data_IF_962775116741
#
_entry.id   IF_962775116741
#
_cell.length_a   1.000
_cell.length_b   1.000
_cell.length_c   1.000
_cell.angle_alpha   90.00
_cell.angle_beta   90.00
_cell.angle_gamma   90.00
#
_symmetry.space_group_name_H-M   'P 1'
#
loop_
_entity.id
_entity.type
_entity.pdbx_description
1 polymer ?
#
# COMPACT_ATOMS: atom_id res chain seq x y z
N UNK A 1 -5.45 35.98 29.46
CA UNK A 1 -5.23 35.13 30.66
C UNK A 1 -6.06 33.55 30.87
N UNK A 2 -6.43 33.02 29.52
CA UNK A 2 -6.47 31.88 29.50
C UNK A 2 -5.06 30.78 29.13
N UNK A 3 -4.81 31.41 28.56
CA UNK A 3 -3.62 30.60 28.24
C UNK A 3 -2.27 30.16 29.42
N UNK A 4 -2.86 30.15 30.63
CA UNK A 4 -1.85 29.67 32.12
C UNK A 4 -2.54 28.11 32.58
N UNK A 5 -3.67 27.77 31.91
CA UNK A 5 -4.75 26.87 32.90
C UNK A 5 -3.85 25.17 32.88
N UNK A 6 -3.10 25.41 33.17
CA UNK A 6 -2.36 23.78 33.07
C UNK A 6 -1.52 23.57 34.48
N UNK A 7 -0.95 24.73 35.34
CA UNK A 7 -0.80 25.03 36.55
C UNK A 7 -1.44 24.33 37.36
N UNK A 8 -1.76 23.13 37.65
CA UNK A 8 -2.59 22.32 38.26
C UNK A 8 -1.53 22.33 39.76
N UNK A 9 -1.29 23.48 40.19
CA UNK A 9 -0.37 23.85 41.31
C UNK A 9 -0.46 22.33 42.44
N UNK A 10 -1.92 22.09 43.00
CA UNK A 10 -2.21 21.11 43.98
C UNK A 10 -1.39 19.66 42.96
N UNK A 11 -1.11 19.54 42.11
CA UNK A 11 -0.42 18.03 41.15
C UNK A 11 0.83 18.12 41.55
N UNK A 12 1.71 19.44 41.78
CA UNK A 12 3.12 19.66 41.53
C UNK A 12 3.20 19.57 43.49
N UNK A 13 2.54 19.27 43.92
CA UNK A 13 2.83 19.50 45.86
C UNK A 13 2.11 17.98 46.06
N UNK A 14 1.11 17.42 45.32
CA UNK A 14 0.33 16.32 46.05
C UNK A 14 1.01 14.93 45.43
N UNK A 15 1.56 14.77 44.79
CA UNK A 15 3.28 13.74 44.30
C UNK A 15 3.99 13.73 45.20
N UNK A 16 4.38 13.09 46.15
CA UNK A 16 5.71 12.76 47.21
C UNK A 16 6.38 12.90 46.55
N UNK A 17 7.30 13.81 46.02
CA UNK A 17 8.57 13.84 45.46
C UNK A 17 9.64 12.91 46.07
N UNK A 18 9.77 11.67 46.15
CA UNK A 18 10.44 10.77 47.08
C UNK A 18 11.46 10.98 46.29
N UNK A 19 12.46 12.03 46.40
CA UNK A 19 14.31 12.21 46.19
C UNK A 19 14.58 10.95 46.86
N UNK A 20 14.88 10.13 46.78
CA UNK A 20 15.96 8.76 46.57
C UNK A 20 16.89 9.70 46.94
N UNK A 21 17.62 10.46 48.17
CA UNK A 21 18.56 10.04 48.10
C UNK A 21 19.16 9.04 48.05
N UNK A 22 20.42 9.60 46.74
CA UNK A 22 21.45 8.55 46.64
C UNK A 22 22.69 8.55 47.97
N UNK A 23 22.20 7.02 48.83
CA UNK A 23 23.01 7.02 49.39
C UNK A 23 24.54 6.56 49.85
N UNK A 24 25.48 7.93 49.05
CA UNK A 24 26.85 7.49 49.44
C UNK A 24 27.11 6.94 50.48
N UNK A 25 27.71 6.07 50.87
CA UNK A 25 28.75 5.25 51.26
C UNK A 25 29.71 6.10 51.60
N UNK A 26 29.70 6.72 52.77
CA UNK A 26 30.59 7.77 53.36
C UNK A 26 31.54 6.59 54.14
N UNK A 27 32.71 5.66 53.29
CA UNK A 27 33.25 4.99 54.25
C UNK A 27 34.15 6.13 55.50
N UNK A 28 34.28 5.84 56.70
CA UNK A 28 34.86 6.58 57.84
C UNK A 28 35.81 5.36 57.90
N UNK A 29 37.66 6.12 58.67
CA UNK A 29 38.57 5.57 58.90
C UNK A 29 39.15 6.57 59.51
N UNK A 30 39.37 7.21 60.61
CA UNK A 30 39.95 7.73 61.95
C UNK A 30 41.37 8.18 61.55
N UNK A 31 42.06 9.14 62.07
CA UNK A 31 42.12 9.83 63.24
C UNK A 31 43.45 10.81 63.31
N UNK A 32 43.14 11.71 63.65
CA UNK A 32 44.26 12.68 64.85
C UNK A 32 44.14 13.92 65.29
N UNK A 33 43.58 14.44 66.33
CA UNK A 33 44.05 15.71 67.43
C UNK A 33 44.18 16.67 66.79
N UNK A 34 44.08 18.30 67.22
CA UNK A 34 44.01 18.90 68.62
C UNK A 34 43.09 20.29 68.37
N UNK A 35 42.16 20.05 69.37
CA UNK A 35 42.52 21.58 70.28
C UNK A 35 43.22 23.02 70.02
N UNK A 36 42.30 24.04 70.38
CA UNK A 36 41.25 25.18 70.97
C UNK A 36 40.66 25.71 70.72
N UNK A 37 39.68 26.78 70.50
CA UNK A 37 38.99 27.51 71.24
C UNK A 37 37.73 28.25 70.55
N UNK A 38 36.71 28.55 72.02
CA UNK A 38 35.60 28.72 72.47
C UNK A 38 34.90 30.25 71.44
N UNK A 39 33.57 30.53 71.54
CA UNK A 39 32.92 31.55 71.53
C UNK A 39 32.95 32.35 70.26
N UNK A 40 31.38 32.85 69.62
CA UNK A 40 30.80 33.90 70.60
C UNK A 40 29.40 33.77 69.54
N UNK A 41 28.22 33.02 69.97
CA UNK A 41 26.95 33.33 69.51
C UNK A 41 26.72 34.69 68.87
N UNK A 42 26.30 34.32 67.93
CA UNK A 42 25.15 35.43 67.22
C UNK A 42 24.45 34.76 66.48
N UNK A 43 23.47 34.49 66.89
CA UNK A 43 21.48 34.02 66.48
C UNK A 43 21.18 35.14 66.04
N UNK A 44 21.25 35.29 64.25
CA UNK A 44 20.83 36.00 63.72
C UNK A 44 19.70 34.36 63.22
N UNK A 45 18.90 34.37 62.66
CA UNK A 45 18.15 32.95 62.14
C UNK A 45 18.21 33.48 60.51
N UNK A 46 18.80 32.49 60.49
CA UNK A 46 19.63 32.39 58.76
C UNK A 46 18.58 32.74 58.23
N UNK A 47 18.57 33.64 57.26
CA UNK A 47 17.47 34.48 56.19
C UNK A 47 17.21 32.55 55.23
N UNK A 48 16.38 32.17 55.26
CA UNK A 48 16.58 31.07 54.42
C UNK A 48 16.35 31.52 53.43
N UNK A 49 17.65 31.01 53.22
CA UNK A 49 18.77 31.20 51.71
C UNK A 49 18.13 29.91 50.91
N UNK A 50 17.61 30.44 50.08
CA UNK A 50 17.15 29.38 48.73
C UNK A 50 18.02 28.35 48.33
N UNK A 51 18.51 27.44 48.68
CA UNK A 51 19.56 26.24 48.49
C UNK A 51 18.39 25.45 47.50
N UNK A 52 18.49 25.84 46.12
CA UNK A 52 18.41 25.46 44.97
C UNK A 52 19.65 24.30 44.31
N UNK A 53 18.91 23.48 45.09
CA UNK A 53 20.39 22.23 43.93
C UNK A 53 20.38 22.75 42.75
N UNK A 54 21.43 22.31 41.73
CA UNK A 54 21.91 22.56 41.14
C UNK A 54 20.84 22.02 40.09
N UNK A 55 20.70 20.17 40.23
CA UNK A 55 19.34 19.17 39.92
C UNK A 55 17.97 20.00 39.78
N UNK A 56 17.66 20.71 40.92
CA UNK A 56 16.11 21.23 40.52
C UNK A 56 16.33 22.73 39.56
N UNK A 57 17.51 23.44 40.06
CA UNK A 57 17.53 24.45 38.62
C UNK A 57 18.04 23.42 37.41
N UNK A 58 18.36 22.46 36.74
CA UNK A 58 18.17 21.84 35.72
C UNK A 58 17.13 21.16 35.43
N UNK A 59 16.32 20.75 36.23
CA UNK A 59 14.88 20.55 36.49
C UNK A 59 14.17 21.51 35.51
N UNK A 60 14.38 22.48 36.20
CA UNK A 60 12.96 23.75 36.18
C UNK A 60 13.66 24.03 35.12
N UNK A 61 14.82 24.84 34.47
CA UNK A 61 15.21 24.46 32.74
C UNK A 61 14.95 23.80 32.08
N UNK A 62 14.82 22.71 31.84
CA UNK A 62 14.32 21.74 31.42
C UNK A 62 12.60 21.79 30.94
N UNK A 63 12.25 21.80 32.50
CA UNK A 63 11.01 22.17 32.46
C UNK A 63 10.23 23.43 31.18
N UNK A 64 10.82 24.37 31.39
CA UNK A 64 10.83 25.69 30.96
C UNK A 64 10.80 25.58 29.19
N UNK A 65 12.14 24.79 29.01
CA UNK A 65 12.31 24.24 27.60
C UNK A 65 10.75 23.67 26.78
N UNK A 66 10.70 22.24 27.57
CA UNK A 66 9.05 22.07 27.77
C UNK A 66 7.92 22.97 27.26
N UNK A 67 7.67 23.57 28.09
CA UNK A 67 6.93 24.81 28.11
C UNK A 67 7.58 25.74 26.38
N UNK A 68 7.85 25.66 26.03
CA UNK A 68 8.35 26.95 24.79
C UNK A 68 7.84 25.70 24.04
N UNK A 69 8.55 24.44 23.81
CA UNK A 69 8.08 23.64 22.77
C UNK A 69 6.91 23.36 22.66
N UNK A 70 6.31 23.12 23.72
CA UNK A 70 4.76 23.16 23.78
C UNK A 70 3.94 24.11 23.25
N UNK A 71 4.39 25.44 23.41
CA UNK A 71 3.78 26.61 22.98
C UNK A 71 3.68 26.75 21.36
N UNK A 72 4.99 27.05 20.91
CA UNK A 72 5.24 26.53 19.68
C UNK A 72 4.15 25.45 18.68
N UNK A 73 4.00 24.48 19.25
CA UNK A 73 3.26 23.02 18.74
C UNK A 73 1.30 23.91 18.72
N UNK A 74 1.53 24.51 20.19
CA UNK A 74 -0.13 24.77 20.09
C UNK A 74 -0.13 26.19 19.16
N UNK A 75 0.86 27.09 18.86
CA UNK A 75 0.81 28.21 18.04
C UNK A 75 0.60 27.88 16.66
N UNK A 76 1.26 26.42 16.03
CA UNK A 76 0.83 26.13 15.01
C UNK A 76 -0.99 25.49 14.95
N UNK A 77 -0.97 24.88 15.77
CA UNK A 77 -2.38 24.38 15.63
C UNK A 77 -3.20 25.66 15.72
N UNK A 78 -3.15 26.53 16.12
CA UNK A 78 -4.03 27.78 16.60
C UNK A 78 -3.47 28.83 15.15
N UNK A 79 -3.17 28.58 14.43
CA UNK A 79 -2.51 29.59 13.39
C UNK A 79 -3.41 28.65 12.31
N UNK A 80 -3.60 27.49 12.37
CA UNK A 80 -4.30 27.07 11.40
C UNK A 80 -6.17 26.44 11.92
N UNK A 81 -6.37 27.00 12.85
CA UNK A 81 -7.41 27.13 13.50
C UNK A 81 -7.74 25.51 13.96
N UNK A 82 -7.01 24.60 14.24
CA UNK A 82 -7.20 23.18 14.57
C UNK A 82 -7.53 22.83 16.13
N UNK A 83 -8.36 22.53 16.70
CA UNK A 83 -8.71 22.57 18.34
C UNK A 83 -8.28 21.67 18.95
N UNK A 84 -7.37 21.82 19.84
CA UNK A 84 -6.88 20.78 20.94
C UNK A 84 -7.21 21.02 22.27
N UNK A 85 -6.93 19.16 23.16
CA UNK A 85 -7.14 18.97 24.04
C UNK A 85 -5.86 18.68 24.70
N UNK A 86 -5.10 19.10 26.17
CA UNK A 86 -4.60 18.34 26.93
C UNK A 86 -4.66 17.17 27.61
N UNK A 87 -3.75 15.96 27.42
CA UNK A 87 -4.54 15.33 28.10
C UNK A 87 -2.82 14.99 29.13
N UNK A 88 -3.23 14.17 29.62
CA UNK A 88 -1.94 13.10 30.81
C UNK A 88 -1.53 12.29 30.40
N UNK A 89 -0.73 11.78 29.56
CA UNK A 89 -0.30 10.28 29.38
C UNK A 89 -0.26 9.47 30.40
N UNK A 90 0.32 9.91 31.47
CA UNK A 90 0.57 9.16 32.92
C UNK A 90 -0.73 9.01 34.02
N UNK A 91 -2.00 9.04 33.68
CA UNK A 91 -2.51 8.96 34.88
C UNK A 91 -3.33 7.62 35.30
N UNK A 92 -2.98 6.55 34.43
CA UNK A 92 -3.26 5.37 34.63
C UNK A 92 -2.62 3.61 34.75
N UNK A 93 -0.93 4.74 34.25
CA UNK A 93 -0.20 3.29 34.15
C UNK A 93 0.96 3.52 35.47
N UNK A 94 1.28 3.00 36.03
CA UNK A 94 2.44 2.67 37.10
C UNK A 94 3.50 2.41 36.58
N UNK A 95 4.97 3.04 36.68
CA UNK A 95 6.10 3.75 36.42
C UNK A 95 6.70 1.85 36.55
N UNK A 96 7.25 1.80 35.32
CA UNK A 96 8.23 0.50 34.58
C UNK A 96 10.14 1.18 35.38
N UNK A 97 10.52 0.30 35.80
CA UNK A 97 11.90 0.71 36.54
C UNK A 97 12.58 0.98 35.14
N UNK A 98 12.93 0.64 33.98
CA UNK A 98 13.78 1.37 32.61
C UNK A 98 13.00 2.37 32.19
N UNK A 99 11.67 3.37 32.61
CA UNK A 99 11.57 4.44 31.87
C UNK A 99 12.26 5.37 32.96
N UNK A 100 12.24 5.32 34.02
CA UNK A 100 12.97 6.32 35.03
C UNK A 100 14.45 7.00 34.83
N UNK A 101 15.28 5.84 34.44
CA UNK A 101 16.62 6.03 33.90
C UNK A 101 16.78 6.96 32.20
N UNK A 102 15.62 7.08 31.19
CA UNK A 102 15.56 7.46 30.04
C UNK A 102 15.18 8.81 30.44
N UNK A 103 13.70 8.91 31.37
CA UNK A 103 12.73 10.39 30.51
C UNK A 103 13.15 10.99 31.98
N UNK A 104 12.75 12.87 31.91
CA UNK A 104 12.81 13.35 33.26
C UNK A 104 11.65 13.01 33.85
N UNK A 105 12.25 13.13 35.64
CA UNK A 105 11.32 12.87 36.93
C UNK A 105 10.01 13.79 35.84
N UNK A 106 9.99 14.97 35.28
CA UNK A 106 9.09 16.08 35.35
C UNK A 106 8.25 15.47 33.75
N UNK A 107 9.08 14.51 33.35
CA UNK A 107 7.99 14.19 31.86
C UNK A 107 6.62 13.81 31.88
N UNK A 108 6.32 12.96 33.25
CA UNK A 108 4.93 12.99 33.57
C UNK A 108 4.09 14.45 33.93
N UNK A 109 5.03 15.39 34.21
CA UNK A 109 3.59 17.03 34.51
C UNK A 109 3.30 17.62 33.07
N UNK A 110 4.15 17.32 31.97
CA UNK A 110 4.08 17.47 30.49
C UNK A 110 3.03 17.08 30.04
N UNK A 111 1.68 17.53 29.99
CA UNK A 111 0.80 17.18 28.87
C UNK A 111 0.57 16.72 27.44
N UNK A 112 0.54 15.60 27.13
CA UNK A 112 0.27 15.38 25.84
C UNK A 112 -0.50 16.37 24.98
N UNK A 113 -0.61 16.84 24.01
CA UNK A 113 -2.01 17.26 22.83
C UNK A 113 -2.43 16.57 22.51
N UNK A 114 -4.10 16.51 22.39
CA UNK A 114 -5.27 15.68 21.43
C UNK A 114 -5.23 16.54 20.61
N UNK A 115 -5.55 16.07 19.41
CA UNK A 115 -6.08 17.30 18.16
C UNK A 115 -7.45 15.69 17.50
N UNK A 116 -8.22 16.30 17.21
CA UNK A 116 -9.57 15.68 16.45
C UNK A 116 -8.80 15.41 14.75
N UNK A 117 -9.14 14.19 14.58
CA UNK A 117 -8.56 13.74 12.68
C UNK A 117 -9.32 14.50 11.91
N UNK A 118 -11.00 14.67 12.28
CA UNK A 118 -11.12 15.74 11.45
C UNK A 118 -11.13 16.90 11.33
N UNK A 119 -10.53 17.46 12.12
CA UNK A 119 -9.62 18.98 11.87
C UNK A 119 -8.40 19.26 11.51
N UNK A 120 -7.04 18.23 12.04
CA UNK A 120 -5.80 18.09 11.38
C UNK A 120 -5.82 17.43 10.26
N UNK A 121 -6.80 16.99 9.73
CA UNK A 121 -6.42 15.97 8.38
C UNK A 121 -7.45 16.59 7.64
N UNK A 122 -8.10 17.95 7.88
CA UNK A 122 -9.31 17.91 6.90
C UNK A 122 -9.02 18.33 5.69
N UNK A 123 -9.45 18.71 4.71
CA UNK A 123 -8.68 17.90 2.91
C UNK A 123 -7.45 17.39 2.29
N UNK A 124 -7.09 16.44 3.71
CA UNK A 124 -5.90 15.83 3.13
C UNK A 124 -6.24 14.31 3.00
N UNK A 125 -5.75 13.78 2.08
CA UNK A 125 -6.31 12.36 1.66
C UNK A 125 -6.20 11.38 2.77
N UNK A 126 -7.29 10.34 2.71
CA UNK A 126 -7.45 9.25 3.45
C UNK A 126 -7.82 9.75 4.88
N UNK A 127 -8.05 10.82 5.38
CA UNK A 127 -8.13 11.57 6.30
C UNK A 127 -9.20 10.44 7.17
N UNK A 128 -10.13 9.73 6.83
CA UNK A 128 -11.06 8.85 7.18
C UNK A 128 -10.41 7.66 7.92
N UNK A 129 -9.38 7.08 7.32
CA UNK A 129 -8.15 6.16 7.91
C UNK A 129 -7.84 6.40 9.10
N UNK A 130 -8.02 7.64 9.55
CA UNK A 130 -7.12 7.77 10.70
C UNK A 130 -8.60 8.03 11.97
N UNK A 131 -8.05 7.12 13.54
CA UNK A 131 -8.93 7.19 14.24
C UNK A 131 -9.04 9.05 14.77
N UNK A 132 -10.47 9.05 15.49
CA UNK A 132 -10.90 10.39 15.97
C UNK A 132 -9.64 11.01 16.47
N UNK A 133 -9.29 10.24 17.62
CA UNK A 133 -7.90 11.10 18.24
C UNK A 133 -6.84 10.83 17.75
N UNK A 134 -6.09 11.90 17.53
CA UNK A 134 -4.50 11.94 17.04
C UNK A 134 -3.91 12.98 18.16
N UNK A 135 -2.08 11.74 18.62
CA UNK A 135 -1.49 12.30 20.00
C UNK A 135 -0.33 13.09 18.86
N UNK A 136 -0.05 14.56 20.28
CA UNK A 136 1.05 14.82 19.55
C UNK A 136 2.00 15.16 21.09
N UNK A 137 2.88 14.56 20.45
CA UNK A 137 4.20 15.12 21.86
C UNK A 137 5.33 15.38 21.69
N UNK A 138 5.75 16.53 22.36
CA UNK A 138 7.07 17.08 22.03
C UNK A 138 8.15 16.19 22.92
N UNK A 139 9.31 15.78 22.33
CA UNK A 139 10.05 14.77 23.00
C UNK A 139 11.59 15.52 22.82
N UNK A 140 12.53 15.00 23.46
CA UNK A 140 14.17 15.73 23.78
C UNK A 140 14.10 16.62 24.48
N UNK A 141 13.22 17.60 24.93
CA UNK A 141 13.27 18.77 25.28
C UNK A 141 13.83 18.76 26.66
N UNK A 142 14.48 18.35 27.49
CA UNK A 142 15.60 17.77 28.31
C UNK A 142 16.61 17.22 27.75
N UNK A 143 17.35 17.19 26.88
CA UNK A 143 18.08 17.28 25.99
C UNK A 143 19.18 18.47 25.74
N UNK A 144 20.27 18.12 25.47
CA UNK A 144 21.33 19.10 24.17
C UNK A 144 20.83 18.82 23.13
N UNK A 145 20.16 18.20 22.39
CA UNK A 145 19.71 17.72 21.19
C UNK A 145 18.28 18.86 21.21
N UNK A 146 17.99 19.23 20.01
CA UNK A 146 16.87 20.16 19.00
C UNK A 146 15.57 19.42 19.98
N UNK A 147 14.47 19.73 20.60
CA UNK A 147 13.37 19.14 20.72
C UNK A 147 12.85 19.16 19.59
N UNK A 148 12.21 18.17 19.47
CA UNK A 148 11.17 17.29 18.13
C UNK A 148 9.85 16.91 18.80
N UNK A 149 8.78 16.78 17.44
CA UNK A 149 7.89 16.52 17.84
C UNK A 149 7.03 15.01 17.76
N UNK A 150 7.06 14.24 18.05
CA UNK A 150 5.79 12.86 17.62
C UNK A 150 4.55 13.12 17.56
N UNK A 151 4.22 12.91 16.04
CA UNK A 151 2.24 13.03 15.82
C UNK A 151 2.25 11.33 15.74
N UNK A 152 1.31 10.85 16.47
CA UNK A 152 1.01 9.55 16.91
C UNK A 152 -1.03 9.45 16.19
N UNK A 153 -0.80 8.63 15.24
CA UNK A 153 -1.99 8.78 14.24
C UNK A 153 -2.34 6.68 14.77
N UNK A 154 -3.63 6.48 15.32
CA UNK A 154 -4.04 5.29 15.01
C UNK A 154 -4.42 5.19 13.83
N UNK A 155 -4.72 3.63 12.73
CA UNK A 155 -5.12 3.28 11.71
C UNK A 155 -6.60 2.63 11.98
N UNK A 156 -7.55 2.65 11.25
CA UNK A 156 -9.04 2.49 11.13
C UNK A 156 -8.81 1.23 9.67
N UNK A 157 -8.82 0.50 10.78
CA UNK A 157 -9.67 -0.89 9.59
C UNK A 157 -8.14 -1.31 9.25
N UNK A 158 -7.31 -1.25 9.31
CA UNK A 158 -5.79 -2.14 8.89
C UNK A 158 -5.64 -3.38 10.13
N UNK A 159 -6.31 -4.11 9.33
CA UNK A 159 -6.14 -5.06 9.78
C UNK A 159 -4.74 -6.15 10.07
N UNK A 160 -3.94 -6.56 10.80
CA UNK A 160 -2.57 -7.50 10.91
C UNK A 160 -2.69 -8.32 9.39
N UNK A 161 -1.76 -7.90 8.41
CA UNK A 161 -1.67 -8.95 7.69
C UNK A 161 -1.57 -10.55 7.97
N UNK A 162 -2.40 -11.33 7.02
CA UNK A 162 -2.56 -12.45 7.51
C UNK A 162 -1.92 -13.28 6.70
N UNK A 163 -0.66 -14.56 7.40
CA UNK A 163 0.42 -15.26 6.71
C UNK A 163 1.65 -15.48 7.63
N UNK A 164 2.21 -16.66 7.49
CA UNK A 164 3.61 -17.13 7.27
C UNK A 164 4.64 -15.91 7.04
N UNK A 165 4.36 -14.65 6.27
CA UNK A 165 5.32 -14.12 6.24
C UNK A 165 4.76 -12.30 6.51
N UNK A 166 3.93 -12.22 7.81
CA UNK A 166 3.94 -10.87 8.13
C UNK A 166 4.90 -11.14 8.95
N UNK A 167 5.94 -10.31 8.80
CA UNK A 167 7.33 -10.00 9.49
C UNK A 167 7.45 -10.19 10.70
N UNK A 168 8.26 -10.88 11.83
CA UNK A 168 8.64 -10.83 12.96
C UNK A 168 8.79 -9.56 13.64
N UNK A 169 9.25 -8.39 13.23
CA UNK A 169 8.67 -7.03 13.97
C UNK A 169 7.85 -6.55 13.94
N UNK A 170 7.53 -6.46 15.21
CA UNK A 170 6.18 -5.72 15.58
C UNK A 170 6.03 -4.20 15.00
N UNK A 171 7.65 -3.63 14.98
CA UNK A 171 7.77 -2.12 14.11
C UNK A 171 8.61 -2.20 12.96
N UNK A 172 7.74 -1.37 11.91
CA UNK A 172 8.05 -1.31 10.74
C UNK A 172 8.74 0.15 10.88
N UNK A 173 9.73 0.60 9.86
CA UNK A 173 10.17 1.84 9.49
C UNK A 173 10.84 2.19 8.40
N UNK A 174 9.53 2.54 7.55
CA UNK A 174 9.41 3.11 6.15
C UNK A 174 10.12 3.96 6.06
N UNK A 175 10.85 5.02 7.00
CA UNK A 175 11.43 6.15 6.64
C UNK A 175 12.11 6.42 8.16
N UNK A 176 13.36 7.28 8.23
CA UNK A 176 13.74 7.73 9.55
C UNK A 176 13.02 8.43 10.44
N UNK A 177 11.65 9.42 10.05
CA UNK A 177 10.90 10.22 10.13
C UNK A 177 9.66 9.54 10.47
N UNK A 178 9.44 8.01 10.15
CA UNK A 178 8.39 7.31 10.05
C UNK A 178 8.19 5.82 11.10
N UNK A 179 7.68 5.48 12.08
CA UNK A 179 7.62 4.67 13.07
C UNK A 179 6.26 3.29 12.95
N UNK A 180 6.06 2.60 12.54
CA UNK A 180 4.60 1.99 12.63
C UNK A 180 4.75 0.61 13.34
N UNK A 181 4.06 0.93 14.31
CA UNK A 181 3.47 -0.40 15.10
C UNK A 181 2.22 -0.85 14.69
N UNK A 182 2.82 -2.62 14.24
CA UNK A 182 1.91 -3.38 13.55
C UNK A 182 0.91 -4.25 15.00
N UNK A 183 1.18 -4.04 15.98
CA UNK A 183 0.49 -4.48 17.26
C UNK A 183 -0.82 -3.55 17.40
N UNK A 184 -0.03 -2.08 17.73
CA UNK A 184 -1.08 -0.85 17.99
C UNK A 184 -1.90 -0.44 17.02
N UNK A 185 -1.39 -0.68 15.77
CA UNK A 185 -1.65 -0.42 14.33
C UNK A 185 -2.01 1.40 14.62
N UNK A 186 -0.54 1.68 15.26
CA UNK A 186 -0.39 3.16 15.38
C UNK A 186 0.97 3.38 14.30
N UNK A 187 0.86 4.77 13.83
CA UNK A 187 1.48 5.34 12.65
C UNK A 187 2.42 6.22 13.89
N UNK A 188 3.53 6.67 14.10
CA UNK A 188 4.53 7.90 14.30
C UNK A 188 5.02 8.51 13.57
N UNK A 189 5.34 9.54 13.29
CA UNK A 189 5.97 10.74 12.57
C UNK A 189 6.55 11.48 13.63
N UNK A 190 7.85 11.74 12.79
CA UNK A 190 8.72 12.55 14.04
C UNK A 190 9.05 13.62 13.28
N UNK A 191 8.95 14.92 13.45
CA UNK A 191 9.27 15.83 13.19
C UNK A 191 10.74 17.02 14.18
N UNK A 192 11.65 16.90 13.32
CA UNK A 192 13.03 17.05 13.86
C UNK A 192 13.29 19.06 14.21
N UNK A 193 12.17 19.61 13.58
CA UNK A 193 12.01 21.12 13.49
C UNK A 193 10.73 21.27 14.48
N UNK A 194 10.39 21.73 15.51
CA UNK A 194 9.55 22.25 16.48
C UNK A 194 8.60 22.75 15.68
N UNK A 195 8.87 24.24 14.95
CA UNK A 195 8.91 25.48 14.36
C UNK A 195 7.89 24.54 13.11
N UNK A 196 7.97 23.60 12.26
CA UNK A 196 7.31 22.89 11.12
C UNK A 196 6.99 21.77 11.14
N UNK A 197 6.69 21.54 12.79
CA UNK A 197 6.11 20.04 12.55
C UNK A 197 4.48 19.51 12.71
N UNK A 198 3.79 20.67 12.33
CA UNK A 198 2.21 20.44 11.85
C UNK A 198 2.15 20.26 9.88
N UNK A 199 3.14 20.53 9.33
CA UNK A 199 3.36 21.01 8.08
C UNK A 199 4.03 19.30 7.69
N UNK A 200 4.97 19.03 8.43
CA UNK A 200 6.06 17.86 7.96
C UNK A 200 4.80 16.84 8.53
N UNK A 201 4.23 16.87 9.52
CA UNK A 201 3.16 15.48 9.60
C UNK A 201 2.50 15.53 8.50
N UNK A 202 1.35 16.67 7.85
CA UNK A 202 0.81 16.92 6.77
C UNK A 202 0.86 15.92 5.23
N UNK A 203 2.41 16.42 5.17
CA UNK A 203 2.96 16.31 4.46
C UNK A 203 3.71 14.11 4.12
N UNK A 204 4.12 14.18 5.11
CA UNK A 204 4.31 12.82 5.72
C UNK A 204 3.19 11.68 5.49
N UNK A 205 2.02 12.31 6.29
CA UNK A 205 0.53 12.07 6.06
C UNK A 205 0.12 11.67 4.52
N UNK A 206 0.75 13.08 3.63
CA UNK A 206 -0.29 12.65 2.44
C UNK A 206 0.65 11.83 1.71
N UNK A 207 2.14 11.51 2.12
CA UNK A 207 2.90 10.50 1.22
C UNK A 207 2.11 8.93 1.61
N UNK A 208 2.36 8.59 2.77
CA UNK A 208 1.75 7.02 3.48
C UNK A 208 0.19 7.04 3.21
N UNK A 209 -0.67 8.15 3.09
CA UNK A 209 -1.61 7.46 3.03
C UNK A 209 -2.79 7.11 1.70
N UNK A 210 -1.77 6.78 0.87
CA UNK A 210 -1.85 6.42 -0.18
C UNK A 210 -1.81 4.75 -0.45
N UNK A 211 -1.18 4.05 0.52
CA UNK A 211 -0.78 3.03 0.98
C UNK A 211 -1.99 2.60 1.84
N UNK A 212 -2.15 3.37 2.87
CA UNK A 212 -2.92 3.11 3.76
C UNK A 212 -4.26 2.53 3.31
N UNK A 213 -5.17 3.78 2.22
CA UNK A 213 -5.99 3.13 1.38
C UNK A 213 -6.32 2.42 0.78
N UNK A 214 -5.14 1.81 0.03
CA UNK A 214 -5.09 0.23 -0.76
C UNK A 214 -5.13 -0.72 0.65
N UNK A 215 -4.28 -0.73 1.39
CA UNK A 215 -4.56 -1.81 2.69
C UNK A 215 -5.95 -1.97 3.33
N UNK A 216 -6.54 -0.66 3.28
CA UNK A 216 -7.97 -0.84 3.94
C UNK A 216 -8.77 -1.03 2.76
N UNK A 217 -8.80 -0.79 1.56
CA UNK A 217 -9.81 -0.77 0.72
C UNK A 217 -9.76 -2.46 0.41
N UNK A 218 -8.39 -3.58 0.42
CA UNK A 218 -8.27 -5.25 -0.08
C UNK A 218 -9.07 -5.64 1.21
N UNK A 219 -8.35 -5.33 2.80
CA UNK A 219 -9.41 -5.57 3.95
C UNK A 219 -10.74 -5.19 3.80
N UNK A 220 -11.15 -4.55 2.61
CA UNK A 220 -12.84 -4.54 3.32
C UNK A 220 -13.22 -5.71 2.44
N UNK A 221 -12.49 -5.56 1.29
CA UNK A 221 -13.07 -6.52 -0.09
C UNK A 221 -12.97 -7.81 0.07
N UNK A 222 -11.78 -7.95 0.84
CA UNK A 222 -12.01 -9.42 2.14
C UNK A 222 -13.24 -10.07 2.40
N UNK A 223 -13.92 -8.96 2.89
CA UNK A 223 -15.24 -9.46 4.02
C UNK A 223 -16.66 -9.43 2.92
N UNK A 224 -16.38 -9.33 1.92
CA UNK A 224 -17.62 -9.64 1.12
C UNK A 224 -17.65 -10.64 0.45
N UNK A 225 -18.80 -11.41 -0.03
CA UNK A 225 -18.82 -12.91 0.27
C UNK A 225 -18.20 -13.30 -1.26
N UNK A 226 -18.66 -12.46 -1.90
CA UNK A 226 -18.28 -12.61 -3.59
C UNK A 226 -16.21 -12.56 -4.12
N UNK A 227 -15.76 -12.12 -2.95
CA UNK A 227 -13.76 -11.81 -2.79
C UNK A 227 -13.54 -12.17 -1.88
N UNK A 228 -13.71 -13.62 -1.42
CA UNK A 228 -13.44 -14.51 -0.14
C UNK A 228 -11.91 -14.43 -0.04
N UNK A 229 -11.50 -14.76 -1.36
CA UNK A 229 -10.21 -15.24 -1.72
C UNK A 229 -9.10 -13.83 -1.75
N UNK A 230 -9.37 -12.68 -2.13
CA UNK A 230 -8.74 -11.88 -1.78
C UNK A 230 -8.35 -11.52 -0.04
N UNK A 231 -7.36 -11.27 0.04
CA UNK A 231 -6.29 -11.35 1.29
C UNK A 231 -4.95 -10.49 1.49
N UNK A 232 -5.29 -9.63 2.30
CA UNK A 232 -3.84 -8.50 2.54
C UNK A 232 -3.19 -9.32 2.88
N UNK A 233 -1.46 -9.48 2.27
CA UNK A 233 -0.68 -10.70 2.92
C UNK A 233 0.73 -9.59 3.27
N UNK A 234 0.69 -8.26 3.02
CA UNK A 234 1.65 -7.47 3.62
C UNK A 234 1.26 -6.07 3.59
N UNK A 235 2.04 -5.19 4.46
CA UNK A 235 1.33 -3.81 4.59
C UNK A 235 2.90 -3.36 5.45
N UNK A 236 3.11 -2.11 4.53
CA UNK A 236 4.70 -1.83 5.32
C UNK A 236 4.36 -0.24 5.30
N UNK A 237 3.65 0.51 5.16
CA UNK A 237 3.11 1.83 4.49
C UNK A 237 3.64 2.61 3.53
N UNK A 238 4.59 1.68 2.55
CA UNK A 238 5.11 2.22 0.99
C UNK A 238 4.82 0.78 0.43
N UNK A 239 4.70 -0.22 0.75
CA UNK A 239 4.13 -1.47 -0.35
C UNK A 239 2.61 -1.95 0.66
N UNK A 240 1.98 -2.59 -0.28
CA UNK A 240 0.96 -3.28 -0.05
C UNK A 240 0.95 -4.68 -0.96
N UNK A 241 1.02 -5.61 -0.62
CA UNK A 241 0.93 -6.89 -0.98
C UNK A 241 -0.15 -7.70 -0.37
N UNK A 242 -0.58 -8.21 -1.56
CA UNK A 242 -2.06 -8.61 -1.63
C UNK A 242 -2.60 -10.06 -2.67
N UNK A 243 -3.00 -10.73 -1.97
CA UNK A 243 -3.97 -11.65 -3.07
C UNK A 243 -5.11 -11.13 -3.91
N UNK A 244 -5.28 -11.50 -4.86
CA UNK A 244 -6.65 -11.04 -5.54
C UNK A 244 -7.55 -12.24 -6.05
N UNK A 245 -6.76 -13.53 -5.98
CA UNK A 245 -7.58 -14.64 -6.39
C UNK A 245 -6.29 -15.96 -6.49
N UNK A 246 -7.12 -16.89 -5.18
CA UNK A 246 -6.03 -18.11 -4.85
C UNK A 246 -4.50 -17.96 -4.67
N UNK A 247 -3.91 -18.14 -5.54
CA UNK A 247 -2.27 -18.34 -4.49
C UNK A 247 -1.80 -16.59 -5.41
N UNK A 248 -2.52 -16.07 -6.23
CA UNK A 248 -1.87 -14.94 -7.62
C UNK A 248 -1.92 -13.92 -6.85
N UNK A 249 -0.59 -13.02 -6.37
CA UNK A 249 -0.79 -12.01 -5.41
C UNK A 249 0.27 -10.86 -6.87
N UNK A 250 -0.58 -9.37 -6.09
CA UNK A 250 0.25 -8.17 -6.84
C UNK A 250 0.54 -7.51 -5.62
N UNK A 251 1.62 -7.02 -5.22
CA UNK A 251 2.42 -6.13 -5.00
C UNK A 251 2.39 -4.66 -5.35
N UNK A 252 1.97 -3.65 -4.63
CA UNK A 252 1.91 -2.30 -5.36
C UNK A 252 3.22 -0.95 -4.28
N UNK A 253 3.83 -0.75 -4.59
CA UNK A 253 4.71 0.41 -4.10
C UNK A 253 4.53 1.52 -4.35
N UNK A 254 4.34 2.53 -3.76
CA UNK A 254 4.38 4.08 -4.09
C UNK A 254 6.13 4.14 -4.58
N UNK A 255 6.18 4.89 -6.00
CA UNK A 255 7.59 5.53 -6.36
C UNK A 255 7.68 6.49 -5.74
N UNK A 256 8.28 7.84 -5.03
CA UNK A 256 8.48 9.00 -4.89
C UNK A 256 9.29 9.83 -5.69
N UNK A 257 8.63 10.15 -7.08
CA UNK A 257 8.73 10.57 -7.79
C UNK A 257 8.42 12.48 -7.26
N UNK A 258 8.78 12.96 -6.87
CA UNK A 258 8.61 14.57 -6.33
C UNK A 258 8.72 15.27 -7.85
N UNK A 259 8.56 15.13 -9.04
CA UNK A 259 8.47 16.03 -10.17
C UNK A 259 6.72 15.67 -10.56
N UNK A 260 6.13 14.73 -10.05
CA UNK A 260 4.71 14.90 -10.61
C UNK A 260 3.52 15.67 -9.87
N UNK A 261 3.32 16.65 -10.35
CA UNK A 261 2.42 17.73 -9.92
C UNK A 261 0.89 17.10 -10.17
N UNK A 262 0.82 15.81 -11.01
CA UNK A 262 0.11 15.48 -11.35
C UNK A 262 -1.12 13.79 -10.86
N UNK A 263 -0.04 13.30 -10.19
CA UNK A 263 -0.52 11.94 -9.66
C UNK A 263 0.44 11.43 -8.91
N UNK A 264 0.16 10.51 -7.80
CA UNK A 264 1.01 9.17 -7.38
C UNK A 264 1.59 8.27 -8.65
N UNK A 265 2.60 7.81 -8.80
CA UNK A 265 3.57 6.91 -9.28
C UNK A 265 3.43 5.42 -8.27
N UNK A 266 2.97 4.88 -9.38
CA UNK A 266 2.46 3.01 -8.57
C UNK A 266 3.18 2.61 -9.90
N UNK A 267 4.00 1.14 -8.76
CA UNK A 267 4.87 0.07 -9.50
C UNK A 267 3.83 -1.14 -9.11
N UNK A 268 3.43 -1.68 -10.09
CA UNK A 268 3.59 -3.23 -9.51
C UNK A 268 4.49 -4.36 -10.12
N UNK A 269 3.76 -5.46 -8.72
CA UNK A 269 4.60 -6.68 -8.95
C UNK A 269 3.99 -7.95 -8.78
N UNK A 270 4.09 -8.72 -10.13
CA UNK A 270 3.24 -9.86 -9.95
C UNK A 270 3.48 -10.81 -9.32
N UNK A 271 2.85 -11.84 -8.68
CA UNK A 271 4.09 -13.12 -7.80
C UNK A 271 2.76 -14.50 -7.30
N UNK A 272 3.48 -15.28 -7.36
CA UNK A 272 1.99 -16.45 -6.58
C UNK A 272 3.03 -16.30 -5.19
N UNK A 273 1.84 -17.19 -4.21
CA UNK A 273 2.23 -17.30 -3.20
C UNK A 273 2.87 -18.60 -2.81
N UNK A 274 3.95 -19.02 -1.78
CA UNK A 274 4.17 -20.44 -1.87
C UNK A 274 3.36 -21.23 -0.65
N UNK A 275 2.42 -21.98 -1.62
CA UNK A 275 1.54 -22.74 -1.09
C UNK A 275 2.83 -23.84 -0.74
N UNK A 276 2.62 -24.04 0.72
CA UNK A 276 3.38 -24.85 1.47
C UNK A 276 3.51 -26.64 0.96
N UNK A 277 3.29 -26.44 0.19
CA UNK A 277 3.70 -27.91 -0.62
C UNK A 277 5.38 -28.24 -0.53
N UNK A 278 6.05 -28.84 0.24
CA UNK A 278 7.57 -28.99 0.31
C UNK A 278 8.29 -29.61 -0.65
N UNK A 279 9.09 -28.87 -1.12
CA UNK A 279 10.16 -29.64 -1.51
C UNK A 279 10.52 -28.83 -3.17
N UNK A 280 10.06 -28.20 -3.50
CA UNK A 280 10.08 -27.76 -5.15
C UNK A 280 10.92 -26.50 -4.94
N UNK A 281 12.32 -26.84 -5.93
CA UNK A 281 13.30 -25.63 -6.29
C UNK A 281 12.50 -24.57 -6.48
N UNK A 282 12.85 -22.97 -6.30
CA UNK A 282 12.88 -22.12 -6.88
C UNK A 282 13.11 -21.51 -7.60
N UNK A 283 13.42 -22.72 -8.98
CA UNK A 283 14.30 -22.04 -9.85
C UNK A 283 12.76 -22.33 -11.11
N UNK A 284 12.33 -23.06 -11.17
CA UNK A 284 11.10 -23.65 -11.95
C UNK A 284 9.95 -22.48 -13.02
N UNK A 285 9.67 -22.30 -13.65
CA UNK A 285 8.50 -21.13 -14.34
C UNK A 285 6.87 -22.03 -14.03
N UNK A 286 6.92 -22.42 -13.06
CA UNK A 286 5.59 -22.71 -11.79
C UNK A 286 5.10 -21.72 -11.71
N UNK A 287 6.14 -21.02 -11.15
CA UNK A 287 5.65 -19.85 -10.30
C UNK A 287 5.61 -18.40 -10.93
N UNK A 288 5.50 -18.32 -12.29
CA UNK A 288 5.46 -16.59 -13.40
C UNK A 288 4.12 -16.37 -12.96
N UNK A 289 3.72 -15.43 -12.39
CA UNK A 289 2.27 -14.94 -12.80
C UNK A 289 2.69 -14.28 -13.93
N UNK A 290 1.24 -14.62 -15.17
CA UNK A 290 0.90 -13.96 -16.59
C UNK A 290 0.46 -12.98 -16.37
N UNK A 291 -0.03 -12.13 -15.36
CA UNK A 291 -0.13 -10.95 -15.28
C UNK A 291 1.12 -9.83 -15.65
N UNK A 292 2.44 -10.44 -14.91
CA UNK A 292 3.25 -9.50 -14.90
C UNK A 292 3.83 -8.91 -16.85
N UNK A 293 3.72 -9.42 -17.79
CA UNK A 293 3.66 -9.19 -19.09
C UNK A 293 2.62 -8.17 -19.14
N UNK A 294 1.16 -7.64 -18.47
CA UNK A 294 0.66 -6.99 -18.51
C UNK A 294 0.66 -5.58 -17.32
N UNK A 295 1.99 -5.79 -17.19
CA UNK A 295 2.11 -5.04 -15.85
C UNK A 295 1.83 -3.69 -16.52
N UNK A 296 2.72 -2.88 -17.47
CA UNK A 296 2.82 -1.13 -18.01
C UNK A 296 1.52 -0.79 -18.60
N UNK A 297 0.42 -2.20 -18.75
CA UNK A 297 -1.44 -1.45 -18.54
C UNK A 297 -1.95 -1.32 -17.53
N UNK A 298 -1.72 -2.36 -16.63
CA UNK A 298 -2.30 -2.47 -14.90
C UNK A 298 -1.98 -1.31 -14.56
N UNK A 299 -0.97 -0.67 -14.15
CA UNK A 299 -0.10 0.66 -13.30
C UNK A 299 -1.06 1.88 -13.67
N UNK A 300 -1.28 1.62 -14.98
CA UNK A 300 -2.30 2.89 -15.23
C UNK A 300 -3.66 2.66 -14.92
N UNK A 301 -4.50 1.62 -14.37
CA UNK A 301 -5.82 1.81 -13.88
C UNK A 301 -5.60 2.79 -12.26
N UNK A 302 -4.21 2.35 -11.92
CA UNK A 302 -4.46 3.09 -10.64
C UNK A 302 -4.05 4.62 -10.73
N UNK A 303 -4.00 5.00 -12.06
CA UNK A 303 -3.73 6.33 -12.48
C UNK A 303 -4.39 6.86 -13.29
N UNK A 304 -5.65 6.48 -13.71
CA UNK A 304 -6.59 6.86 -14.55
C UNK A 304 -7.96 7.01 -14.20
N UNK A 305 -8.29 6.82 -12.90
CA UNK A 305 -9.74 6.48 -12.27
C UNK A 305 -10.07 8.21 -11.53
N UNK A 306 -10.92 9.05 -11.76
CA UNK A 306 -11.99 10.04 -11.12
C UNK A 306 -11.50 10.34 -10.05
N UNK A 307 -10.43 10.73 -10.02
CA UNK A 307 -10.04 11.31 -8.69
C UNK A 307 -9.95 10.85 -7.60
N UNK A 308 -10.23 9.46 -7.45
CA UNK A 308 -9.90 9.15 -5.89
C UNK A 308 -9.86 7.56 -6.13
N UNK A 309 -8.80 7.50 -5.26
CA UNK A 309 -7.70 5.91 -5.66
C UNK A 309 -8.49 4.66 -5.05
N UNK A 310 -9.61 4.71 -4.39
CA UNK A 310 -10.34 3.31 -3.78
C UNK A 310 -10.86 2.81 -5.11
N UNK A 311 -12.09 3.53 -5.93
CA UNK A 311 -12.54 2.85 -6.94
C UNK A 311 -11.73 2.25 -8.06
N UNK A 312 -10.83 3.14 -8.29
CA UNK A 312 -9.65 2.65 -9.12
C UNK A 312 -8.90 1.53 -8.92
N UNK A 313 -8.72 1.04 -7.45
CA UNK A 313 -8.34 -0.08 -6.84
C UNK A 313 -9.05 -1.70 -6.78
N UNK A 314 -10.70 -1.42 -6.77
CA UNK A 314 -11.81 -2.04 -7.25
C UNK A 314 -11.63 -2.44 -8.49
N UNK A 315 -11.32 -1.42 -9.44
CA UNK A 315 -11.76 -1.75 -10.90
C UNK A 315 -9.91 -2.59 -11.62
N UNK A 316 -9.20 -2.28 -10.44
CA UNK A 316 -7.37 -3.05 -11.02
C UNK A 316 -8.17 -4.73 -10.44
N UNK A 317 -8.41 -4.70 -9.32
CA UNK A 317 -8.75 -6.38 -8.81
C UNK A 317 -9.67 -6.66 -9.97
N UNK A 318 -10.83 -6.21 -10.17
CA UNK A 318 -11.95 -6.61 -10.83
C UNK A 318 -11.21 -7.30 -12.09
N UNK A 319 -10.69 -6.20 -13.31
CA UNK A 319 -9.80 -6.62 -14.15
C UNK A 319 -8.70 -7.62 -13.90
N UNK A 320 -8.24 -7.67 -12.93
CA UNK A 320 -7.33 -9.19 -12.38
C UNK A 320 -7.65 -10.11 -12.32
N UNK A 321 -8.72 -10.47 -11.47
CA UNK A 321 -9.78 -11.44 -11.35
C UNK A 321 -10.39 -11.50 -12.76
N UNK A 322 -10.93 -11.05 -13.34
CA UNK A 322 -11.96 -11.67 -15.16
C UNK A 322 -11.34 -12.00 -15.92
N UNK A 323 -9.69 -11.24 -16.29
CA UNK A 323 -8.43 -11.60 -17.05
C UNK A 323 -7.88 -12.76 -16.54
N UNK A 324 -7.90 -13.50 -14.96
CA UNK A 324 -7.36 -14.28 -15.09
C UNK A 324 -7.55 -15.40 -15.69
N UNK A 325 -8.73 -16.43 -15.87
CA UNK A 325 -8.65 -17.38 -16.96
C UNK A 325 -8.28 -17.40 -18.39
N UNK A 326 -8.20 -15.85 -18.67
CA UNK A 326 -7.85 -15.48 -20.19
C UNK A 326 -5.96 -15.94 -19.69
N UNK A 327 -5.33 -15.47 -19.33
CA UNK A 327 -3.90 -15.24 -19.33
C UNK A 327 -3.42 -16.65 -18.89
N UNK A 328 -3.97 -17.29 -17.45
CA UNK A 328 -3.58 -18.57 -17.17
C UNK A 328 -4.08 -19.89 -18.39
N UNK A 329 -5.21 -19.91 -19.14
CA UNK A 329 -5.34 -20.44 -20.36
C UNK A 329 -4.36 -19.93 -21.76
N UNK A 330 -3.67 -19.08 -21.88
CA UNK A 330 -2.53 -18.79 -22.15
C UNK A 330 -1.16 -19.33 -22.46
N UNK A 331 -1.30 -18.99 -21.19
CA UNK A 331 0.02 -19.54 -20.50
C UNK A 331 0.12 -21.05 -20.57
N UNK A 332 -0.80 -21.94 -20.37
CA UNK A 332 -1.23 -23.38 -20.59
C UNK A 332 -1.23 -23.89 -22.14
N UNK A 333 -1.87 -23.17 -22.88
CA UNK A 333 -1.36 -23.21 -24.64
C UNK A 333 -0.10 -22.96 -25.00
N UNK A 334 0.88 -21.69 -24.47
CA UNK A 334 2.09 -22.07 -24.33
C UNK A 334 3.00 -23.31 -24.04
N UNK A 335 2.89 -23.36 -22.99
CA UNK A 335 3.81 -24.89 -22.51
C UNK A 335 3.08 -25.76 -22.64
N UNK A 336 1.87 -25.85 -23.68
CA UNK A 336 1.53 -27.38 -24.12
C UNK A 336 2.49 -27.24 -25.44
N UNK A 337 2.33 -25.88 -26.62
CA UNK A 337 3.48 -25.95 -27.48
C UNK A 337 4.59 -25.77 -27.05
N UNK A 338 5.29 -25.42 -26.29
CA UNK A 338 6.95 -25.99 -26.02
C UNK A 338 7.61 -27.51 -25.41
N UNK A 339 6.06 -27.96 -24.75
CA UNK A 339 6.75 -29.60 -24.93
C UNK A 339 6.57 -30.18 -25.54
N UNK A 340 5.51 -30.27 -26.42
CA UNK A 340 5.57 -31.07 -27.92
C UNK A 340 6.40 -30.78 -28.66
N UNK A 341 7.63 -30.13 -28.44
CA UNK A 341 8.44 -30.40 -29.19
C UNK A 341 8.61 -29.67 -30.32
N UNK A 342 7.19 -28.47 -30.18
CA UNK A 342 6.61 -28.46 -31.62
C UNK A 342 7.98 -27.05 -32.37
N UNK A 343 8.25 -27.17 -33.70
CA UNK A 343 9.72 -26.41 -34.26
C UNK A 343 9.50 -25.15 -34.28
N UNK A 344 7.56 -24.83 -34.33
CA UNK A 344 6.90 -23.46 -34.65
C UNK A 344 6.42 -23.16 -33.34
N UNK A 345 7.13 -22.16 -32.74
CA UNK A 345 6.27 -21.32 -31.35
C UNK A 345 5.43 -20.60 -31.40
N UNK A 346 4.40 -20.82 -30.30
CA UNK A 346 3.24 -19.94 -30.56
C UNK A 346 3.83 -18.40 -29.24
N UNK A 347 3.75 -17.08 -29.56
CA UNK A 347 4.10 -15.91 -28.52
C UNK A 347 2.45 -15.38 -27.69
N UNK A 348 2.64 -14.86 -26.85
CA UNK A 348 1.63 -14.44 -26.49
C UNK A 348 1.90 -13.29 -25.49
N UNK A 349 1.39 -11.97 -25.61
CA UNK A 349 1.53 -10.86 -25.30
C UNK A 349 0.37 -10.10 -24.73
N UNK A 350 0.50 -9.14 -24.11
CA UNK A 350 -0.40 -7.87 -23.75
C UNK A 350 -0.48 -6.61 -24.62
N UNK A 351 -2.28 -6.43 -25.13
CA UNK A 351 -2.09 -5.26 -26.03
C UNK A 351 -2.65 -4.17 -24.47
N UNK A 352 -3.25 -4.23 -23.92
CA UNK A 352 -4.01 -3.66 -22.68
C UNK A 352 -4.24 -4.40 -21.56
N UNK A 353 -4.63 -3.70 -20.29
CA UNK A 353 -4.85 -4.36 -18.86
C UNK A 353 -5.97 -5.15 -18.95
N UNK A 354 -7.02 -5.57 -20.37
CA UNK A 354 -7.68 -6.73 -20.89
C UNK A 354 -7.67 -7.18 -21.79
N UNK A 355 -7.00 -6.75 -22.32
CA UNK A 355 -6.40 -7.51 -23.84
C UNK A 355 -5.31 -8.05 -24.54
N UNK A 356 -5.23 -9.33 -24.65
CA UNK A 356 -4.08 -10.45 -24.73
C UNK A 356 -4.26 -10.60 -26.39
N UNK A 357 -3.19 -10.92 -26.78
CA UNK A 357 -2.80 -11.35 -28.23
C UNK A 357 -1.74 -13.20 -28.25
N UNK A 358 -2.25 -14.11 -28.51
CA UNK A 358 -1.45 -14.98 -28.91
C UNK A 358 -1.48 -15.37 -30.90
N UNK A 359 -0.01 -15.33 -31.16
CA UNK A 359 0.30 -15.27 -32.37
C UNK A 359 0.98 -16.54 -32.85
N UNK A 360 0.51 -16.66 -33.90
CA UNK A 360 1.46 -18.30 -34.30
C UNK A 360 2.64 -17.97 -34.93
N UNK A 361 3.43 -19.65 -34.90
CA UNK A 361 4.76 -19.32 -35.17
C UNK A 361 5.12 -18.99 -36.47
N UNK A 362 3.81 -18.82 -37.39
CA UNK A 362 4.16 -18.13 -39.19
C UNK A 362 4.41 -16.48 -39.06
N UNK A 363 3.75 -15.75 -37.85
CA UNK A 363 3.84 -14.60 -37.71
C UNK A 363 2.58 -13.95 -38.44
N UNK A 364 1.96 -14.72 -39.34
CA UNK A 364 0.80 -13.81 -40.23
C UNK A 364 -0.49 -14.16 -39.75
N UNK A 365 -0.71 -15.32 -38.60
CA UNK A 365 -1.98 -15.53 -37.90
C UNK A 365 -1.97 -15.11 -36.48
N UNK A 366 -2.99 -15.10 -35.61
CA UNK A 366 -2.92 -14.77 -34.32
C UNK A 366 -4.33 -14.57 -33.92
N UNK A 367 -4.72 -14.66 -32.95
CA UNK A 367 -6.15 -14.67 -31.82
C UNK A 367 -5.78 -13.25 -30.96
N UNK A 368 -7.01 -12.88 -30.76
CA UNK A 368 -7.66 -11.68 -29.93
C UNK A 368 -8.23 -11.80 -28.44
N UNK A 369 -7.29 -12.04 -27.43
CA UNK A 369 -8.48 -12.34 -26.55
C UNK A 369 -8.79 -10.64 -25.57
N UNK A 370 -10.00 -10.40 -25.63
CA UNK A 370 -10.41 -9.21 -25.51
C UNK A 370 -11.65 -9.34 -24.08
N UNK A 371 -11.37 -8.68 -22.85
CA UNK A 371 -12.32 -8.71 -21.95
C UNK A 371 -13.36 -7.10 -22.37
N UNK A 372 -14.32 -7.49 -22.27
CA UNK A 372 -15.42 -6.71 -22.83
C UNK A 372 -16.22 -5.96 -21.53
N UNK A 373 -17.37 -5.36 -21.84
CA UNK A 373 -18.11 -5.31 -20.37
C UNK A 373 -18.78 -6.09 -19.82
N UNK A 374 -19.64 -5.90 -18.90
CA UNK A 374 -20.71 -7.51 -18.12
C UNK A 374 -19.25 -8.92 -17.97
N UNK A 375 -18.26 -8.43 -17.86
CA UNK A 375 -17.59 -9.99 -17.44
C UNK A 375 -17.58 -11.03 -19.02
N UNK A 376 -17.84 -10.32 -19.86
CA UNK A 376 -18.20 -10.97 -21.68
C UNK A 376 -16.44 -11.19 -22.03
N UNK A 377 -16.07 -11.96 -22.53
CA UNK A 377 -14.72 -12.19 -23.38
C UNK A 377 -14.85 -12.31 -24.37
N UNK A 378 -14.22 -11.83 -25.62
CA UNK A 378 -14.16 -12.40 -27.23
C UNK A 378 -12.90 -13.14 -27.37
N UNK A 379 -13.00 -13.99 -27.85
CA UNK A 379 -11.82 -14.58 -28.89
C UNK A 379 -12.35 -14.64 -30.08
N UNK A 380 -11.27 -13.66 -30.80
CA UNK A 380 -11.34 -13.33 -32.11
C UNK A 380 -10.09 -13.39 -32.97
N UNK A 381 -10.16 -13.61 -34.28
CA UNK A 381 -9.05 -13.57 -35.49
C UNK A 381 -8.44 -11.54 -35.23
N UNK A 382 -6.94 -12.12 -35.30
CA UNK A 382 -6.62 -10.75 -34.62
C UNK A 382 -6.27 -9.71 -35.99
N UNK A 383 -6.52 -10.22 -37.01
CA UNK A 383 -6.69 -9.69 -38.28
C UNK A 383 -7.65 -8.57 -38.68
N UNK A 384 -8.83 -8.64 -37.48
CA UNK A 384 -9.81 -8.14 -37.74
C UNK A 384 -9.91 -6.85 -37.02
N UNK A 385 -9.59 -5.47 -37.35
CA UNK A 385 -9.95 -4.13 -36.65
C UNK A 385 -11.40 -3.84 -36.11
N UNK A 386 -11.38 -4.11 -34.85
CA UNK A 386 -12.56 -3.72 -34.15
C UNK A 386 -12.97 -2.05 -34.34
N UNK A 387 -11.77 -1.43 -34.83
CA UNK A 387 -12.32 -0.32 -34.89
C UNK A 387 -11.87 0.53 -35.97
N UNK A 388 -12.50 -0.41 -37.07
CA UNK A 388 -12.68 0.16 -38.16
C UNK A 388 -14.36 0.10 -38.58
N UNK A 389 -14.65 1.80 -38.29
CA UNK A 389 -15.82 2.12 -38.25
C UNK A 389 -15.95 2.85 -39.83
N UNK A 390 -16.60 1.77 -40.48
CA UNK A 390 -17.60 1.90 -41.50
C UNK A 390 -17.99 1.21 -42.14
N UNK A 391 -19.29 0.86 -42.84
CA UNK A 391 -19.88 0.45 -43.61
C UNK A 391 -20.03 0.90 -44.73
N UNK A 392 -19.40 1.17 -45.62
CA UNK A 392 -19.06 1.97 -47.03
C UNK A 392 -20.48 0.94 -47.65
N UNK A 393 -21.63 1.05 -47.33
CA UNK A 393 -22.95 0.47 -48.32
C UNK A 393 -23.13 1.63 -49.39
N UNK A 394 -22.39 1.21 -50.57
CA UNK A 394 -22.43 1.24 -51.61
C UNK A 394 -21.81 0.73 -52.67
N UNK A 395 -22.72 0.02 -53.41
CA UNK A 395 -22.03 -0.84 -54.46
C UNK A 395 -22.38 0.22 -55.53
N UNK A 396 -21.13 0.31 -56.01
CA UNK A 396 -20.88 0.39 -57.51
C UNK A 396 -20.24 -0.25 -58.43
N UNK A 397 -20.66 -1.01 -59.39
CA UNK A 397 -19.72 -2.36 -59.99
C UNK A 397 -18.58 -1.15 -60.54
N UNK A 398 -17.75 -1.61 -60.95
CA UNK A 398 -16.32 -2.28 -61.96
C UNK A 398 -15.97 -0.41 -62.12
N UNK A 399 -14.65 -0.46 -61.39
CA UNK A 399 -13.63 -0.06 -62.21
C UNK A 399 -12.44 -0.67 -61.64
N UNK A 400 -11.28 -0.86 -62.71
CA UNK A 400 -10.16 -1.96 -62.50
C UNK A 400 -8.96 -1.12 -61.99
N UNK A 401 -8.81 -0.88 -60.43
CA UNK A 401 -7.35 -0.39 -60.22
C UNK A 401 -6.81 -1.35 -59.81
N UNK A 402 -5.52 -1.28 -61.26
CA UNK A 402 -4.25 -2.04 -61.17
C UNK A 402 -3.71 -1.59 -59.44
N UNK A 403 -3.79 -2.53 -58.88
CA UNK A 403 -2.62 -2.55 -57.73
C UNK A 403 -1.34 -2.53 -58.08
N UNK A 404 -0.67 -1.16 -57.68
CA UNK A 404 0.53 -1.21 -57.53
C UNK A 404 1.38 -2.71 -56.41
N UNK A 405 2.27 -2.95 -58.10
CA UNK A 405 3.05 -3.87 -57.94
C UNK A 405 4.44 -3.54 -56.64
N UNK A 406 4.02 -2.15 -55.90
CA UNK A 406 5.01 -1.36 -54.60
C UNK A 406 4.44 -0.89 -53.48
N UNK A 407 3.19 -1.70 -53.04
CA UNK A 407 2.74 -2.14 -52.23
C UNK A 407 3.96 -2.50 -51.36
N UNK A 408 4.18 -2.28 -49.95
CA UNK A 408 4.98 -3.26 -49.00
C UNK A 408 4.35 -4.31 -48.84
N UNK A 409 4.96 -6.05 -48.42
CA UNK A 409 4.07 -6.81 -48.47
C UNK A 409 2.75 -7.16 -47.08
N UNK A 410 1.67 -6.78 -47.58
CA UNK A 410 0.49 -6.85 -46.39
C UNK A 410 1.26 -6.82 -45.30
N UNK A 411 1.60 -6.00 -44.39
CA UNK A 411 2.59 -5.89 -43.17
C UNK A 411 1.77 -6.05 -41.73
N UNK A 412 0.36 -6.67 -42.19
CA UNK A 412 -1.25 -6.86 -41.81
C UNK A 412 -0.94 -8.13 -40.87
N UNK A 413 -1.85 -8.90 -39.76
CA UNK A 413 -2.38 -10.09 -39.93
C UNK A 413 -3.10 -10.48 -40.54
N UNK A 414 -3.02 -11.99 -41.32
CA UNK A 414 -3.87 -12.63 -42.27
C UNK A 414 -4.82 -12.93 -41.35
N UNK A 415 -6.24 -13.24 -42.18
CA UNK A 415 -7.27 -13.73 -41.32
C UNK A 415 -6.93 -15.48 -41.88
N UNK A 416 -7.38 -15.98 -40.72
CA UNK A 416 -7.54 -17.18 -40.01
C UNK A 416 -8.09 -18.36 -40.95
N UNK A 417 -7.98 -19.02 -42.02
CA UNK A 417 -8.51 -20.27 -43.12
C UNK A 417 -10.23 -20.12 -42.39
N UNK A 418 -11.06 -20.68 -42.84
CA UNK A 418 -12.55 -21.15 -42.44
C UNK A 418 -12.36 -20.91 -41.05
N UNK A 419 -11.95 -19.46 -40.64
CA UNK A 419 -12.04 -19.28 -39.19
C UNK A 419 -13.56 -19.28 -38.99
N UNK A 420 -14.97 -19.33 -39.13
CA UNK A 420 -15.88 -19.25 -38.66
C UNK A 420 -16.28 -20.83 -38.91
N UNK A 421 -16.32 -21.72 -39.19
CA UNK A 421 -16.19 -23.23 -39.64
C UNK A 421 -15.31 -23.67 -38.24
N UNK A 422 -14.12 -23.28 -37.77
CA UNK A 422 -13.50 -23.43 -36.70
C UNK A 422 -14.80 -22.95 -35.36
N UNK A 423 -15.11 -22.05 -35.41
CA UNK A 423 -15.28 -21.40 -34.10
C UNK A 423 -16.87 -22.03 -34.10
N UNK A 424 -17.47 -22.13 -34.80
CA UNK A 424 -19.06 -23.19 -34.86
C UNK A 424 -18.57 -24.42 -34.42
N UNK A 425 -17.35 -25.35 -34.27
CA UNK A 425 -17.71 -26.64 -34.65
C UNK A 425 -16.32 -26.41 -32.99
N UNK A 426 -16.09 -25.65 -32.57
CA UNK A 426 -15.64 -25.40 -31.14
C UNK A 426 -16.73 -25.15 -30.15
N UNK A 427 -17.35 -23.95 -30.49
CA UNK A 427 -18.53 -23.59 -29.69
C UNK A 427 -20.01 -25.54 -29.49
N UNK A 428 -20.09 -25.65 -30.53
CA UNK A 428 -21.11 -26.95 -30.41
C UNK A 428 -19.83 -28.16 -29.55
N UNK A 429 -18.73 -28.46 -29.94
CA UNK A 429 -18.05 -29.52 -28.98
C UNK A 429 -18.21 -28.78 -27.49
N UNK A 430 -18.24 -27.79 -27.08
CA UNK A 430 -18.37 -27.30 -26.09
C UNK A 430 -19.19 -27.22 -25.25
N UNK A 431 -20.32 -26.86 -25.97
CA UNK A 431 -21.96 -27.11 -25.44
C UNK A 431 -22.07 -28.87 -25.14
N UNK A 432 -21.42 -29.73 -26.17
CA UNK A 432 -21.50 -30.65 -26.05
C UNK A 432 -20.73 -31.14 -24.77
N UNK A 433 -20.01 -31.30 -24.36
CA UNK A 433 -18.77 -31.11 -23.37
C UNK A 433 -19.41 -31.10 -22.06
N UNK A 434 -20.90 -30.07 -22.24
CA UNK A 434 -21.23 -29.17 -20.93
C UNK A 434 -20.17 -28.20 -20.05
N UNK A 435 -19.22 -27.98 -21.21
CA UNK A 435 -18.20 -26.69 -20.40
C UNK A 435 -18.75 -25.46 -20.82
N UNK A 436 -19.68 -25.39 -21.91
CA UNK A 436 -20.02 -23.96 -22.29
C UNK A 436 -21.76 -23.90 -22.09
N UNK A 437 -22.25 -22.95 -21.72
CA UNK A 437 -23.97 -22.93 -21.48
C UNK A 437 -24.75 -22.39 -22.27
N UNK A 438 -25.71 -22.90 -23.12
CA UNK A 438 -26.27 -22.06 -24.03
C UNK A 438 -27.02 -20.88 -24.17
N UNK A 439 -27.23 -19.93 -24.45
CA UNK A 439 -27.55 -18.11 -23.89
C UNK A 439 -26.20 -17.41 -23.70
N UNK A 440 -25.33 -18.03 -23.20
CA UNK A 440 -24.11 -17.22 -22.27
C UNK A 440 -22.78 -17.03 -23.48
N UNK A 441 -23.36 -17.80 -24.83
CA UNK A 441 -22.37 -17.10 -25.91
C UNK A 441 -22.73 -16.96 -26.91
N UNK A 442 -22.15 -16.52 -27.96
CA UNK A 442 -22.26 -15.79 -29.09
C UNK A 442 -21.37 -15.78 -30.08
N UNK A 443 -21.42 -16.40 -31.27
CA UNK A 443 -20.49 -16.90 -32.26
C UNK A 443 -21.01 -15.71 -33.64
N UNK A 444 -20.02 -15.00 -33.70
CA UNK A 444 -19.82 -14.48 -34.96
C UNK A 444 -18.93 -14.78 -36.05
N UNK A 445 -19.24 -13.94 -37.02
CA UNK A 445 -18.50 -14.26 -38.40
C UNK A 445 -16.44 -14.45 -38.02
N UNK A 446 -15.85 -13.62 -37.48
CA UNK A 446 -14.68 -13.42 -36.88
C UNK A 446 -14.44 -13.75 -35.83
N UNK A 447 -15.21 -14.65 -34.77
CA UNK A 447 -14.82 -15.01 -33.27
C UNK A 447 -16.16 -14.94 -32.39
N UNK A 448 -15.98 -15.57 -31.05
CA UNK A 448 -16.18 -15.74 -30.21
C UNK A 448 -17.08 -14.77 -29.08
N UNK A 449 -17.78 -14.96 -28.38
CA UNK A 449 -18.07 -13.83 -27.03
C UNK A 449 -18.51 -15.12 -26.16
N UNK A 450 -17.73 -14.70 -25.11
CA UNK A 450 -18.34 -15.83 -23.96
C UNK A 450 -18.43 -15.18 -22.67
N UNK A 451 -18.65 -15.58 -21.52
CA UNK A 451 -18.35 -15.98 -20.38
C UNK A 451 -17.36 -15.97 -19.69
N UNK A 452 -16.66 -15.33 -18.46
CA UNK A 452 -15.43 -16.00 -18.29
C UNK A 452 -15.13 -17.30 -17.69
N UNK A 453 -16.60 -18.10 -17.32
CA UNK A 453 -16.56 -19.49 -17.03
C UNK A 453 -16.04 -20.62 -18.28
N UNK A 454 -16.60 -20.23 -19.13
CA UNK A 454 -16.43 -20.90 -20.83
C UNK A 454 -15.22 -20.48 -21.62
N UNK A 455 -14.71 -19.10 -21.14
CA UNK A 455 -13.56 -18.94 -22.03
C UNK A 455 -12.35 -19.96 -22.40
N UNK A 456 -11.86 -20.08 -20.96
CA UNK A 456 -10.35 -21.36 -20.78
C UNK A 456 -10.60 -22.48 -21.82
N UNK A 457 -11.87 -23.39 -21.81
CA UNK A 457 -12.15 -24.42 -22.49
C UNK A 457 -12.72 -24.12 -23.99
N UNK A 458 -12.93 -22.63 -24.47
CA UNK A 458 -13.28 -22.43 -25.73
C UNK A 458 -11.81 -22.01 -25.98
N UNK A 459 -11.07 -21.05 -25.63
CA UNK A 459 -9.22 -20.95 -26.24
C UNK A 459 -9.04 -21.75 -26.53
N UNK A 460 -9.25 -23.31 -25.75
CA UNK A 460 -8.03 -24.08 -26.00
C UNK A 460 -8.57 -25.13 -27.48
N UNK A 461 -10.08 -25.08 -27.37
CA UNK A 461 -10.49 -25.69 -28.76
C UNK A 461 -10.41 -24.76 -29.76
N UNK A 462 -9.99 -24.15 -30.14
CA UNK A 462 -10.01 -22.42 -30.55
C UNK A 462 -8.32 -22.85 -31.26
N UNK A 463 -7.49 -22.75 -30.20
CA UNK A 463 -6.37 -22.83 -30.55
C UNK A 463 -5.66 -24.50 -31.40
N UNK A 464 -6.55 -25.06 -30.97
CA UNK A 464 -5.64 -26.47 -31.48
C UNK A 464 -6.65 -27.09 -32.86
N UNK A 465 -7.99 -26.58 -33.21
CA UNK A 465 -8.07 -26.06 -34.16
C UNK A 465 -7.82 -25.37 -35.50
N UNK A 466 -6.98 -24.28 -34.69
CA UNK A 466 -6.35 -23.48 -35.35
C UNK A 466 -5.04 -23.56 -35.78
N UNK A 467 -4.45 -24.35 -35.08
CA UNK A 467 -3.10 -25.04 -35.21
C UNK A 467 -3.38 -26.21 -36.46
N UNK A 468 -4.16 -26.85 -35.80
CA UNK A 468 -4.32 -28.14 -37.26
C UNK A 468 -4.51 -27.76 -38.77
N UNK A 469 -5.49 -26.74 -38.25
CA UNK A 469 -5.74 -25.79 -39.93
C UNK A 469 -4.64 -25.88 -40.49
N UNK A 470 -3.41 -25.19 -39.47
CA UNK A 470 -2.33 -24.01 -40.05
C UNK A 470 -1.20 -24.82 -40.64
N UNK A 471 -1.20 -26.08 -40.06
CA UNK A 471 -0.22 -26.52 -40.06
C UNK A 471 -0.34 -27.83 -40.30
N UNK A 472 -1.68 -28.53 -40.04
CA UNK A 472 -1.67 -29.86 -40.72
C UNK A 472 -1.30 -30.42 -42.07
N UNK A 473 -1.27 -29.17 -42.79
CA UNK A 473 -0.57 -29.05 -44.53
C UNK A 473 0.44 -29.13 -44.89
N UNK A 474 1.39 -29.09 -43.70
CA UNK A 474 3.23 -29.31 -43.87
C UNK A 474 3.63 -30.53 -43.89
#
# INVERSE_FOLDING_TARGET
MKDIAWLDFNRIHNDEVSIIESNIQKTSSKRKRSEDEQSISNDVPPRASFQLETQVLKELYNYCCARVAYMNVERQLKLRNIPFTHVNPASNHPVTPELVHIQSSLARSVPALCVQSKHILEGAPAAEAAMPNIRVIPLNWWSEKNAQVVTCVKLKYVQQPMGKTAGTSAVIRPSKRIIYDTTEAVVSFLSEDINTCVDEFLEEWARVSKMVVIAREVAQMSKNKDKKDICLLSFDLQTVEFAYAEDYTVSITTSEDRSSITGAKFDLRFSRTRSTRRGISPDSDEWFNPHDDAEPFLRDVLRQGHGRLAPSLHRLVDILRDTLPIVTGLEEIRKEHENEGNTTPVDTFAKSAGWYRLIYGDLKHGLDFRLMSNQRVGILDASHSLFSSTPSLKKEPEDVVMSNVNDPPNLGLQPIPDFFDIVNDAVREAIAAGEAQPGKLAAIDWGIVTDKAGVKPLMKRVDQKVWSKLYSNS
#
